data_IF_968573397885
#
_entry.id   IF_968573397885
#
_cell.length_a   1.000
_cell.length_b   1.000
_cell.length_c   1.000
_cell.angle_alpha   90.00
_cell.angle_beta   90.00
_cell.angle_gamma   90.00
#
_symmetry.space_group_name_H-M   'P 1'
#
loop_
_entity.id
_entity.type
_entity.pdbx_description
1 polymer ?
#
# COMPACT_ATOMS: atom_id res chain seq x y z
N UNK A 1 20.35 23.69 -4.68
CA UNK A 1 19.46 22.58 -4.13
C UNK A 1 18.14 22.97 -5.35
N UNK A 2 17.35 22.25 -5.95
CA UNK A 2 16.03 22.32 -6.32
C UNK A 2 14.95 22.85 -5.45
N UNK A 3 14.25 23.75 -5.55
CA UNK A 3 12.53 23.62 -4.87
C UNK A 3 11.91 22.74 -4.59
N UNK A 4 11.92 21.47 -5.39
CA UNK A 4 11.24 20.56 -5.13
C UNK A 4 12.66 19.76 -4.00
N UNK A 5 13.73 19.72 -4.24
CA UNK A 5 14.47 18.90 -3.70
C UNK A 5 14.17 19.26 -2.15
N UNK A 6 14.58 20.72 -1.93
CA UNK A 6 14.07 20.58 -0.84
C UNK A 6 12.71 20.83 -0.34
N UNK A 7 11.86 20.76 -0.57
CA UNK A 7 10.47 20.34 -0.05
C UNK A 7 10.39 18.89 0.04
N UNK A 8 10.69 17.51 -0.50
CA UNK A 8 11.02 16.44 -0.06
C UNK A 8 11.78 16.15 0.74
N UNK A 9 13.30 16.67 1.09
CA UNK A 9 13.62 16.32 2.52
C UNK A 9 12.92 17.17 3.67
N UNK A 10 12.23 18.02 3.50
CA UNK A 10 11.80 18.74 4.86
C UNK A 10 10.44 17.87 4.50
N UNK A 11 9.75 16.99 4.00
CA UNK A 11 8.67 15.89 4.18
C UNK A 11 9.12 14.94 4.97
N UNK A 12 10.35 14.26 4.50
CA UNK A 12 10.42 13.21 4.81
C UNK A 12 11.20 13.61 6.67
N UNK A 13 12.04 14.87 6.62
CA UNK A 13 12.53 14.94 8.17
C UNK A 13 10.80 15.43 9.04
N UNK A 14 10.04 15.77 8.39
CA UNK A 14 8.88 15.71 9.02
C UNK A 14 7.96 14.46 9.52
N UNK A 15 8.32 13.92 8.41
CA UNK A 15 7.50 11.95 8.65
C UNK A 15 8.26 11.71 9.87
N UNK A 16 9.78 11.51 10.25
CA UNK A 16 10.66 11.13 11.12
C UNK A 16 10.27 11.78 12.29
N UNK A 17 10.04 13.17 12.07
CA UNK A 17 9.92 13.41 13.63
C UNK A 17 8.18 13.11 13.92
N UNK A 18 7.40 13.49 13.58
CA UNK A 18 5.79 12.55 13.49
C UNK A 18 5.89 11.29 13.99
N UNK A 19 7.00 10.75 13.86
CA UNK A 19 6.90 9.27 14.13
C UNK A 19 7.92 9.01 15.45
N UNK A 20 8.82 9.94 15.55
CA UNK A 20 9.87 10.18 17.55
C UNK A 20 8.62 10.98 18.16
N UNK A 21 7.33 11.67 17.61
CA UNK A 21 6.68 12.28 19.18
C UNK A 21 5.56 11.17 18.67
N UNK A 22 5.22 10.55 18.01
CA UNK A 22 4.39 9.38 17.84
C UNK A 22 4.61 8.37 18.99
N UNK A 23 5.73 8.03 18.62
CA UNK A 23 6.28 6.78 19.91
C UNK A 23 7.20 6.94 20.83
N UNK A 24 6.95 8.50 21.36
CA UNK A 24 7.62 9.34 22.57
C UNK A 24 9.20 8.95 23.10
N UNK A 25 9.55 7.37 22.66
CA UNK A 25 10.37 6.80 22.73
C UNK A 25 11.09 5.99 21.63
N UNK A 26 12.00 6.28 20.71
CA UNK A 26 12.69 5.73 19.83
C UNK A 26 13.93 5.85 20.12
N UNK A 27 14.91 4.98 18.41
CA UNK A 27 15.92 5.07 18.30
C UNK A 27 16.02 5.49 16.99
N UNK A 28 17.65 6.96 16.40
CA UNK A 28 17.48 7.38 15.58
C UNK A 28 16.81 6.28 14.01
N UNK A 29 17.66 4.99 14.58
CA UNK A 29 17.41 3.97 13.08
C UNK A 29 16.24 4.06 12.86
N UNK A 30 15.26 3.32 13.96
CA UNK A 30 13.71 3.21 13.73
C UNK A 30 13.17 4.42 13.25
N UNK A 31 13.49 5.47 13.81
CA UNK A 31 12.69 7.18 13.39
C UNK A 31 13.43 6.96 12.30
N UNK A 32 14.16 7.07 11.85
CA UNK A 32 14.53 7.40 10.14
C UNK A 32 13.82 6.11 9.23
N UNK A 33 13.92 5.13 9.35
CA UNK A 33 13.14 4.10 8.56
C UNK A 33 11.65 3.75 8.53
N UNK A 34 11.31 4.34 9.51
CA UNK A 34 9.39 4.40 9.91
C UNK A 34 9.25 6.22 8.89
N UNK A 35 10.07 6.64 8.98
CA UNK A 35 10.21 8.63 8.85
C UNK A 35 10.21 8.09 6.92
N UNK A 36 11.36 7.17 6.62
CA UNK A 36 10.87 7.05 5.21
C UNK A 36 9.73 6.09 5.09
N UNK A 37 9.32 5.34 5.39
CA UNK A 37 8.34 4.49 5.05
C UNK A 37 6.70 5.16 5.27
N UNK A 38 6.97 6.24 6.18
CA UNK A 38 5.89 6.75 6.54
C UNK A 38 5.10 7.80 5.68
N UNK A 39 6.65 8.71 5.13
CA UNK A 39 6.50 9.85 4.12
C UNK A 39 6.48 9.35 2.76
N UNK A 40 6.61 7.61 2.46
CA UNK A 40 6.20 7.14 0.97
C UNK A 40 4.76 7.07 1.09
N UNK A 41 4.41 6.56 2.21
CA UNK A 41 2.62 6.41 2.15
C UNK A 41 2.36 7.69 2.25
N UNK A 42 2.37 8.89 2.58
CA UNK A 42 1.93 10.08 2.44
C UNK A 42 2.15 10.42 1.10
N UNK A 43 2.98 10.30 0.58
CA UNK A 43 2.85 10.62 -1.12
C UNK A 43 2.25 9.79 -1.94
N UNK A 44 2.13 8.73 -1.60
CA UNK A 44 1.02 7.52 -2.44
C UNK A 44 -0.30 7.89 -2.08
N UNK A 45 -0.72 7.98 -0.84
CA UNK A 45 -2.10 8.84 -0.67
C UNK A 45 -2.54 10.60 -1.37
N UNK A 46 -1.31 11.23 -0.86
CA UNK A 46 -1.60 12.31 -1.43
C UNK A 46 -1.42 12.57 -3.20
N UNK A 47 -0.95 11.38 -4.06
CA UNK A 47 -0.72 11.34 -5.34
C UNK A 47 -2.12 11.17 -5.68
N UNK A 48 -3.15 10.07 -5.46
CA UNK A 48 -3.82 9.75 -5.02
C UNK A 48 -4.85 10.66 -4.81
N UNK A 49 -4.97 11.34 -4.07
CA UNK A 49 -6.16 12.27 -4.12
C UNK A 49 -5.90 13.74 -5.07
N UNK A 50 -4.62 13.72 -5.61
CA UNK A 50 -4.42 14.68 -6.93
C UNK A 50 -4.72 14.41 -8.16
N UNK A 51 -4.50 12.90 -8.23
CA UNK A 51 -5.11 12.06 -9.53
C UNK A 51 -6.69 12.03 -9.56
N UNK A 52 -7.30 11.66 -8.42
CA UNK A 52 -8.60 12.01 -8.17
C UNK A 52 -9.64 13.22 -8.33
N UNK A 53 -8.79 14.31 -7.87
CA UNK A 53 -8.85 15.75 -8.68
C UNK A 53 -8.58 16.18 -9.69
N UNK A 54 -7.80 15.28 -10.65
CA UNK A 54 -6.97 15.67 -12.15
C UNK A 54 -6.23 16.89 -11.99
N UNK A 55 -5.22 17.21 -11.66
CA UNK A 55 -4.42 18.21 -10.80
C UNK A 55 -2.87 18.09 -10.60
N UNK A 56 -2.84 16.43 -10.64
CA UNK A 56 -1.53 16.06 -10.83
C UNK A 56 -0.57 16.67 -11.21
N UNK A 57 0.57 17.34 -10.01
CA UNK A 57 2.08 17.45 -10.85
C UNK A 57 2.93 17.27 -9.49
N UNK A 58 4.30 16.90 -9.81
CA UNK A 58 5.03 16.41 -9.20
C UNK A 58 5.47 17.65 -7.50
N UNK A 59 5.24 18.76 -7.89
CA UNK A 59 5.77 19.77 -7.08
C UNK A 59 4.45 19.79 -5.98
N UNK A 60 3.38 20.47 -6.73
CA UNK A 60 2.38 20.69 -5.73
C UNK A 60 1.69 19.11 -4.98
N UNK A 61 2.27 17.73 -5.72
CA UNK A 61 2.55 16.61 -4.74
C UNK A 61 3.12 16.83 -3.56
N UNK A 62 4.57 17.16 -4.03
CA UNK A 62 5.02 17.30 -2.91
C UNK A 62 5.23 18.23 -1.48
N UNK A 63 4.53 19.40 -2.03
CA UNK A 63 3.77 20.40 -1.21
C UNK A 63 2.75 19.45 -0.62
N UNK A 64 1.37 19.44 -1.16
CA UNK A 64 0.63 18.49 -0.63
C UNK A 64 0.96 17.70 0.89
N UNK A 65 2.14 17.03 -0.24
CA UNK A 65 2.88 15.86 1.04
C UNK A 65 3.37 16.10 2.36
N UNK A 66 3.92 17.19 2.33
CA UNK A 66 4.43 18.22 3.50
C UNK A 66 3.14 18.50 4.37
N UNK A 67 2.39 19.29 4.06
CA UNK A 67 0.96 19.77 4.28
C UNK A 67 0.22 18.70 5.12
N UNK A 68 -0.25 17.34 4.32
CA UNK A 68 -0.68 16.45 5.04
C UNK A 68 0.36 15.56 6.44
N UNK A 69 1.34 15.86 6.05
CA UNK A 69 2.49 15.50 7.61
C UNK A 69 2.56 16.38 8.36
N UNK A 70 1.96 17.57 8.02
CA UNK A 70 2.32 18.59 9.29
C UNK A 70 0.98 18.71 10.19
N UNK A 71 -0.04 18.33 9.39
CA UNK A 71 -1.65 17.98 9.81
C UNK A 71 -1.43 16.67 10.76
N UNK A 72 -0.34 15.54 10.53
CA UNK A 72 -0.52 14.66 11.43
C UNK A 72 0.24 14.12 12.01
N UNK A 73 1.57 15.42 12.16
CA UNK A 73 2.38 16.03 13.01
C UNK A 73 1.78 16.52 14.15
N UNK A 74 0.63 17.49 14.11
CA UNK A 74 0.00 18.80 15.03
C UNK A 74 -0.97 17.57 15.36
N UNK A 75 -1.72 16.55 15.03
CA UNK A 75 -2.71 15.85 15.56
C UNK A 75 -1.88 14.96 16.64
N UNK A 76 -0.56 14.63 16.16
CA UNK A 76 -0.33 13.71 17.01
C UNK A 76 0.48 14.79 18.18
N UNK A 77 0.60 15.54 18.27
CA UNK A 77 1.57 16.93 18.86
C UNK A 77 0.30 17.19 20.11
N UNK A 78 -1.60 17.28 19.69
CA UNK A 78 -2.42 17.65 20.26
C UNK A 78 -2.94 16.56 21.05
N UNK A 79 -2.54 15.04 20.39
CA UNK A 79 -2.69 13.99 21.54
C UNK A 79 -1.76 13.77 22.53
N UNK A 80 -0.84 13.96 22.37
CA UNK A 80 0.59 14.21 23.38
C UNK A 80 0.04 15.02 24.42
N UNK A 81 -0.20 15.82 23.61
CA UNK A 81 -0.42 17.07 25.16
C UNK A 81 -1.40 17.44 25.97
N UNK A 82 -2.80 17.15 24.73
CA UNK A 82 -4.24 17.09 25.88
C UNK A 82 -4.75 15.83 26.25
N UNK A 83 -4.39 14.85 25.48
CA UNK A 83 -4.61 13.28 26.34
C UNK A 83 -3.87 12.83 27.06
N UNK A 84 -2.59 12.68 27.10
CA UNK A 84 -1.42 12.27 27.46
C UNK A 84 -0.99 13.07 28.70
N UNK A 85 -1.16 14.49 28.45
CA UNK A 85 -0.09 15.18 29.78
C UNK A 85 1.14 15.24 29.22
N UNK A 86 1.48 15.31 28.27
CA UNK A 86 3.09 14.57 28.08
C UNK A 86 3.61 16.17 28.09
N UNK A 87 4.41 16.18 29.09
CA UNK A 87 5.68 17.70 29.28
C UNK A 87 6.56 18.30 27.97
N UNK A 88 6.75 19.70 26.95
CA UNK A 88 7.45 19.09 26.03
C UNK A 88 8.46 19.14 26.25
N UNK A 89 9.46 19.14 27.32
CA UNK A 89 10.35 18.45 27.17
C UNK A 89 10.25 16.66 27.01
N UNK A 90 9.62 15.85 27.29
CA UNK A 90 9.52 14.28 27.32
C UNK A 90 8.38 14.09 25.73
N UNK A 91 8.14 15.16 24.93
CA UNK A 91 7.17 14.97 23.57
C UNK A 91 8.13 13.51 22.73
N UNK A 92 9.30 13.75 22.89
CA UNK A 92 10.52 12.71 22.12
C UNK A 92 11.51 12.39 22.56
N UNK A 93 12.08 11.32 22.68
CA UNK A 93 13.28 10.90 23.44
C UNK A 93 13.72 10.24 22.61
N UNK A 94 15.04 10.20 21.62
CA UNK A 94 15.46 9.74 20.91
C UNK A 94 16.86 9.20 21.26
N UNK A 95 17.01 7.62 20.99
CA UNK A 95 18.32 7.10 21.01
C UNK A 95 19.17 7.37 20.39
N UNK A 96 20.53 7.36 20.02
CA UNK A 96 21.33 7.69 19.71
C UNK A 96 22.54 6.18 19.41
N UNK A 97 22.17 4.86 19.81
CA UNK A 97 23.21 4.04 20.01
C UNK A 97 22.20 2.79 19.06
N UNK A 98 23.19 3.21 18.16
CA UNK A 98 22.61 2.48 16.45
C UNK A 98 23.23 0.87 16.87
N UNK A 99 23.96 0.03 17.62
CA UNK A 99 24.77 -1.19 18.08
C UNK A 99 23.63 -2.33 17.98
N UNK A 100 21.69 -1.92 18.46
CA UNK A 100 21.02 -2.70 18.38
C UNK A 100 20.92 -3.33 17.14
N UNK A 101 21.14 -2.02 15.93
CA UNK A 101 20.81 -2.58 14.60
C UNK A 101 21.41 -2.43 13.14
N UNK A 102 23.06 -3.16 14.47
CA UNK A 102 23.85 -3.39 13.10
C UNK A 102 23.26 -4.31 12.28
N UNK A 103 22.71 -5.98 12.67
CA UNK A 103 22.70 -6.70 11.71
C UNK A 103 21.61 -6.19 10.48
N UNK A 104 20.27 -5.65 10.85
CA UNK A 104 19.47 -5.13 9.35
C UNK A 104 20.54 -4.21 8.61
N UNK A 105 21.75 -3.11 9.44
CA UNK A 105 22.21 -2.32 8.77
C UNK A 105 23.41 -3.10 8.02
N UNK A 106 24.01 -4.31 8.23
CA UNK A 106 25.15 -5.12 7.32
C UNK A 106 24.28 -5.79 5.75
N UNK A 107 22.77 -6.20 6.64
CA UNK A 107 22.14 -7.67 5.49
C UNK A 107 21.98 -6.63 4.34
N UNK A 108 21.56 -5.14 4.95
CA UNK A 108 20.96 -4.08 3.69
C UNK A 108 22.18 -3.72 2.67
N UNK A 109 23.56 -3.56 3.67
CA UNK A 109 24.70 -2.95 2.87
C UNK A 109 25.36 -4.48 1.71
N UNK A 110 24.77 -5.87 2.68
CA UNK A 110 25.75 -6.85 1.45
C UNK A 110 24.48 -6.76 0.33
N UNK A 111 23.32 -7.11 0.59
CA UNK A 111 22.17 -6.48 -0.05
C UNK A 111 22.37 -5.81 -0.94
N UNK A 112 22.62 -4.70 -0.97
CA UNK A 112 22.66 -3.24 -1.72
C UNK A 112 23.44 -4.06 -3.16
N UNK A 113 24.29 -4.51 -2.85
CA UNK A 113 25.36 -4.85 -4.22
C UNK A 113 24.81 -5.76 -4.86
N UNK A 114 23.92 -6.48 -4.11
CA UNK A 114 22.81 -7.33 -5.13
C UNK A 114 21.76 -6.88 -5.66
N UNK A 115 21.65 -6.15 -5.74
CA UNK A 115 20.06 -4.95 -6.23
C UNK A 115 21.00 -3.86 -6.71
N UNK A 116 22.21 -3.40 -6.78
CA UNK A 116 22.89 -2.47 -7.34
C UNK A 116 22.38 -2.36 -9.28
N UNK A 117 22.48 -3.38 -9.91
CA UNK A 117 22.37 -3.70 -11.28
C UNK A 117 21.01 -3.40 -11.50
N UNK A 118 20.32 -2.77 -12.29
CA UNK A 118 19.10 -2.66 -12.45
C UNK A 118 18.35 -3.48 -13.70
N UNK A 119 17.47 -4.13 -14.17
CA UNK A 119 16.87 -4.24 -15.07
C UNK A 119 16.71 -3.16 -16.19
N UNK A 120 17.17 -3.10 -17.40
CA UNK A 120 16.85 -2.47 -18.61
C UNK A 120 15.75 -2.50 -19.29
N UNK A 121 14.50 -2.44 -18.88
CA UNK A 121 13.26 -2.96 -19.38
C UNK A 121 12.60 -1.91 -19.63
N UNK A 122 12.76 -1.06 -21.22
CA UNK A 122 11.82 0.21 -21.55
C UNK A 122 11.13 -0.39 -22.68
N UNK A 123 9.74 -0.14 -22.47
CA UNK A 123 9.19 0.28 -23.78
C UNK A 123 9.05 -1.24 -24.44
N UNK A 124 9.00 -2.20 -24.07
CA UNK A 124 8.73 -3.67 -24.14
C UNK A 124 7.44 -4.51 -24.27
N UNK A 125 6.28 -3.72 -23.26
CA UNK A 125 4.77 -3.91 -23.42
C UNK A 125 5.02 -4.84 -22.06
N UNK A 126 5.96 -4.82 -20.98
CA UNK A 126 5.90 -5.48 -19.96
C UNK A 126 5.69 -4.59 -19.22
N UNK A 127 5.22 -4.70 -17.88
CA UNK A 127 4.15 -3.45 -16.76
C UNK A 127 5.57 -2.54 -16.30
N UNK A 128 7.16 -2.88 -16.56
CA UNK A 128 8.27 -2.53 -15.61
C UNK A 128 8.13 -1.01 -16.84
N UNK A 129 8.55 -1.33 -18.40
CA UNK A 129 8.66 -0.39 -18.87
C UNK A 129 7.14 0.50 -19.19
N UNK A 130 6.33 0.18 -18.77
CA UNK A 130 5.01 0.94 -18.78
C UNK A 130 4.87 1.71 -18.22
N UNK A 131 5.46 1.49 -16.62
CA UNK A 131 5.09 2.37 -15.62
C UNK A 131 6.44 3.46 -15.49
N UNK A 132 7.65 3.15 -16.42
CA UNK A 132 8.96 4.05 -16.60
C UNK A 132 8.17 5.01 -17.21
N UNK A 133 7.80 4.57 -18.74
CA UNK A 133 7.15 5.27 -19.56
C UNK A 133 6.20 6.63 -18.78
N UNK A 134 5.28 5.89 -17.98
CA UNK A 134 4.30 7.10 -17.19
C UNK A 134 5.12 7.90 -16.59
N UNK A 135 6.30 7.61 -15.73
CA UNK A 135 6.77 8.23 -15.11
C UNK A 135 7.87 9.41 -15.88
N UNK A 136 8.30 9.21 -17.15
CA UNK A 136 9.21 9.80 -17.73
C UNK A 136 7.96 11.14 -18.36
N UNK A 137 6.83 10.65 -18.72
CA UNK A 137 5.58 11.48 -19.49
C UNK A 137 5.16 12.29 -17.60
N UNK A 138 5.60 12.08 -16.84
CA UNK A 138 5.11 13.16 -14.93
C UNK A 138 7.03 13.97 -15.15
N UNK A 139 7.57 13.75 -15.32
CA UNK A 139 8.83 14.23 -15.65
C UNK A 139 8.77 15.31 -16.15
N UNK A 140 8.33 15.30 -17.51
CA UNK A 140 7.93 16.24 -18.81
C UNK A 140 7.07 16.78 -18.23
N UNK A 141 6.15 16.98 -17.66
CA UNK A 141 4.85 17.90 -17.42
C UNK A 141 3.83 17.26 -17.85
N UNK A 142 3.99 16.24 -18.56
CA UNK A 142 2.63 15.25 -19.18
C UNK A 142 1.48 14.37 -17.70
N UNK A 143 0.92 15.44 -17.41
CA UNK A 143 0.07 15.12 -16.54
C UNK A 143 -1.43 14.85 -16.12
N UNK A 144 -1.92 15.39 -17.02
CA UNK A 144 -3.50 14.68 -18.08
C UNK A 144 -3.73 12.86 -17.85
N UNK A 145 -4.62 13.15 -17.07
CA UNK A 145 -5.27 11.54 -16.88
C UNK A 145 -5.61 10.95 -18.25
N UNK A 146 -6.57 11.65 -19.03
CA UNK A 146 -6.44 11.42 -20.40
C UNK A 146 -5.94 12.10 -21.34
N UNK A 147 -4.93 11.69 -22.34
CA UNK A 147 -4.62 12.32 -23.62
C UNK A 147 -4.80 12.05 -24.54
N UNK A 148 -5.30 12.86 -25.77
CA UNK A 148 -5.27 12.54 -27.14
C UNK A 148 -4.69 12.39 -28.26
N UNK A 149 -4.34 11.52 -28.88
CA UNK A 149 -3.14 11.15 -29.89
C UNK A 149 -3.76 11.95 -31.12
N UNK A 150 -3.29 13.08 -31.55
CA UNK A 150 -4.22 13.64 -33.09
C UNK A 150 -3.37 12.94 -34.10
N UNK A 151 -2.27 12.38 -34.39
CA UNK A 151 -1.25 11.68 -35.02
C UNK A 151 -2.51 10.37 -35.45
N UNK A 152 -3.21 9.51 -34.41
CA UNK A 152 -4.03 8.95 -34.47
C UNK A 152 -4.67 9.45 -36.21
N UNK A 153 -4.96 10.58 -35.93
CA UNK A 153 -6.24 10.74 -37.33
C UNK A 153 -5.28 10.86 -38.65
N UNK A 154 -4.42 11.05 -38.38
CA UNK A 154 -3.35 10.92 -40.24
C UNK A 154 -3.25 9.92 -40.62
N UNK A 155 -3.31 8.39 -39.81
CA UNK A 155 -2.92 6.91 -40.33
C UNK A 155 -4.31 6.95 -40.70
N UNK A 156 -3.79 5.83 -42.31
CA UNK A 156 -4.79 5.14 -42.84
C UNK A 156 -5.70 4.24 -42.16
N UNK A 157 -6.91 3.76 -42.33
CA UNK A 157 -7.97 3.03 -41.70
C UNK A 157 -7.24 1.55 -41.22
N UNK A 158 -6.34 1.18 -42.00
CA UNK A 158 -5.70 -0.18 -41.63
C UNK A 158 -4.79 -0.12 -40.59
N UNK A 159 -3.75 0.98 -40.71
CA UNK A 159 -3.04 1.46 -39.65
C UNK A 159 -3.82 2.17 -38.16
N UNK A 160 -4.26 2.54 -38.34
CA UNK A 160 -5.33 3.35 -37.46
C UNK A 160 -6.10 2.09 -36.17
N UNK A 161 -6.54 0.81 -37.02
CA UNK A 161 -6.88 -0.98 -36.60
C UNK A 161 -5.72 -1.61 -35.99
N UNK A 162 -4.62 -1.26 -36.41
CA UNK A 162 -3.10 -1.86 -36.37
C UNK A 162 -2.40 -1.24 -35.02
N UNK A 163 -2.96 -0.10 -34.92
CA UNK A 163 -2.37 0.61 -33.68
C UNK A 163 -3.28 0.50 -32.49
N UNK A 164 -5.06 0.19 -32.99
CA UNK A 164 -5.46 0.04 -31.73
C UNK A 164 -5.45 -1.41 -31.22
N UNK A 165 -4.87 -2.50 -32.27
CA UNK A 165 -4.79 -3.75 -31.59
C UNK A 165 -3.28 -3.99 -31.04
N UNK A 166 -2.43 -3.09 -31.41
CA UNK A 166 -1.12 -3.47 -30.70
C UNK A 166 -0.44 -3.10 -30.04
N UNK A 167 0.16 -4.01 -29.29
CA UNK A 167 1.05 -3.80 -27.77
C UNK A 167 1.81 -1.57 -27.98
N UNK A 168 1.52 -1.28 -28.55
CA UNK A 168 1.81 0.29 -28.73
C UNK A 168 1.06 1.18 -27.91
N UNK A 169 0.00 0.87 -27.49
CA UNK A 169 -0.68 1.92 -26.37
C UNK A 169 0.09 1.57 -24.78
N UNK A 170 1.28 0.42 -24.89
CA UNK A 170 2.37 0.41 -23.74
C UNK A 170 3.33 1.34 -24.06
N UNK A 171 3.74 2.04 -25.38
CA UNK A 171 5.16 2.41 -25.43
C UNK A 171 4.53 3.65 -24.94
N UNK A 172 3.86 4.17 -24.95
CA UNK A 172 3.17 5.85 -24.70
C UNK A 172 2.59 6.09 -23.23
N UNK A 173 2.91 5.11 -22.59
CA UNK A 173 2.26 5.11 -21.12
C UNK A 173 0.87 5.04 -21.01
N UNK A 174 0.10 5.03 -22.11
CA UNK A 174 -1.31 5.06 -22.13
C UNK A 174 -2.38 3.61 -22.39
N UNK A 175 -3.15 3.08 -22.28
CA UNK A 175 -4.16 2.47 -22.67
C UNK A 175 -5.03 3.30 -23.70
N UNK A 176 -5.45 2.81 -24.91
CA UNK A 176 -5.87 3.64 -25.86
C UNK A 176 -6.97 2.72 -26.27
N UNK A 177 -7.90 3.54 -26.89
CA UNK A 177 -9.54 3.06 -27.77
C UNK A 177 -10.46 2.14 -26.50
N UNK A 178 -10.82 1.35 -27.11
CA UNK A 178 -11.83 -0.07 -26.25
C UNK A 178 -11.46 -0.83 -25.26
N UNK A 179 -10.06 -0.70 -24.49
CA UNK A 179 -8.92 -1.29 -23.98
C UNK A 179 -9.00 0.01 -22.73
N UNK A 180 -8.69 1.17 -23.17
CA UNK A 180 -9.01 2.23 -22.06
C UNK A 180 -10.32 2.35 -21.76
N UNK A 181 -11.40 2.51 -22.21
CA UNK A 181 -12.77 2.83 -21.73
C UNK A 181 -13.66 1.64 -22.65
N UNK A 182 -13.91 0.86 -21.24
CA UNK A 182 -14.97 -0.27 -21.55
C UNK A 182 -16.11 0.81 -21.59
N UNK A 183 -16.54 0.12 -22.75
CA UNK A 183 -18.07 0.78 -23.28
C UNK A 183 -19.49 1.38 -22.51
N UNK A 184 -19.14 0.85 -21.13
CA UNK A 184 -20.42 1.27 -19.95
C UNK A 184 -19.77 2.49 -19.35
N UNK A 185 -18.69 3.05 -19.17
CA UNK A 185 -17.83 4.15 -18.39
C UNK A 185 -17.71 5.49 -19.14
N UNK A 186 -17.15 4.99 -20.31
CA UNK A 186 -17.21 7.04 -20.69
C UNK A 186 -17.67 6.23 -22.32
N UNK A 187 -18.74 7.42 -22.81
CA UNK A 187 -19.14 7.75 -24.22
C UNK A 187 -17.81 7.76 -24.85
N UNK A 188 -17.93 6.95 -25.58
CA UNK A 188 -16.47 6.30 -26.68
C UNK A 188 -17.54 7.14 -28.09
N UNK A 189 -18.27 8.20 -28.11
CA UNK A 189 -18.56 9.30 -29.00
C UNK A 189 -18.06 10.37 -29.00
N UNK A 190 -16.88 11.21 -27.71
CA UNK A 190 -16.06 11.71 -27.03
C UNK A 190 -14.70 11.65 -27.95
N UNK A 191 -14.02 10.69 -28.23
CA UNK A 191 -13.21 10.61 -28.73
C UNK A 191 -12.10 8.95 -29.18
N UNK A 192 -12.60 8.37 -29.58
CA UNK A 192 -12.13 6.87 -29.96
C UNK A 192 -10.09 6.79 -29.90
N UNK A 193 -9.83 7.87 -29.82
CA UNK A 193 -8.43 7.73 -29.68
C UNK A 193 -7.53 8.53 -28.74
N UNK A 194 -8.44 8.72 -27.31
CA UNK A 194 -8.09 8.83 -26.25
C UNK A 194 -7.20 8.12 -25.46
N UNK A 195 -6.67 8.55 -24.82
CA UNK A 195 -5.51 7.16 -23.74
C UNK A 195 -5.93 7.48 -22.55
N UNK A 196 -6.13 6.88 -21.53
CA UNK A 196 -5.92 6.57 -19.90
C UNK A 196 -4.47 6.23 -19.40
N UNK A 197 -3.57 6.51 -18.27
CA UNK A 197 -2.56 6.14 -17.61
C UNK A 197 -2.93 4.04 -17.70
N UNK A 198 -1.65 3.48 -18.00
CA UNK A 198 -1.87 2.03 -17.81
C UNK A 198 -1.17 2.03 -16.41
N UNK A 199 -2.04 1.08 -16.02
CA UNK A 199 -2.25 0.85 -14.10
C UNK A 199 -2.37 2.09 -13.18
N UNK A 200 -2.43 1.94 -12.21
CA UNK A 200 -2.37 2.76 -11.03
C UNK A 200 -1.21 4.17 -11.22
N UNK A 201 -1.46 5.25 -11.81
CA UNK A 201 -0.33 6.37 -11.95
C UNK A 201 0.14 6.62 -10.54
N UNK A 202 0.29 5.81 -8.95
CA UNK A 202 0.58 6.39 -7.67
C UNK A 202 2.49 5.87 -8.16
N UNK A 203 2.22 4.40 -7.99
CA UNK A 203 3.33 4.58 -8.78
C UNK A 203 4.77 4.64 -9.69
N UNK A 204 4.08 5.24 -10.52
CA UNK A 204 4.96 5.93 -11.64
C UNK A 204 5.21 7.27 -10.62
N UNK A 205 4.55 7.80 -10.08
CA UNK A 205 4.49 9.45 -9.43
C UNK A 205 5.63 8.79 -8.71
N UNK A 206 5.38 7.67 -8.13
CA UNK A 206 7.38 7.39 -6.74
C UNK A 206 8.43 7.47 -7.56
N UNK A 207 8.48 6.61 -9.17
CA UNK A 207 9.21 6.85 -9.89
C UNK A 207 9.51 7.91 -10.30
N UNK A 208 8.98 8.80 -10.87
CA UNK A 208 9.03 10.40 -11.55
C UNK A 208 9.74 11.06 -10.48
N UNK A 209 9.17 11.02 -8.63
CA UNK A 209 9.71 11.67 -8.14
C UNK A 209 11.36 11.77 -8.16
N UNK A 210 11.20 10.04 -7.71
CA UNK A 210 12.79 10.08 -7.61
C UNK A 210 14.02 10.07 -9.25
N UNK A 211 13.23 9.84 -10.13
CA UNK A 211 13.81 10.51 -11.56
C UNK A 211 14.51 12.13 -11.14
N UNK A 212 13.08 13.14 -10.69
CA UNK A 212 13.05 14.55 -10.06
C UNK A 212 14.34 14.69 -9.59
N UNK A 213 14.47 14.09 -8.16
CA UNK A 213 15.69 14.26 -7.24
C UNK A 213 16.96 13.93 -7.90
N UNK A 214 16.87 12.47 -8.32
CA UNK A 214 18.89 11.87 -8.97
C UNK A 214 18.50 12.06 -10.22
N UNK A 215 17.94 12.30 -11.65
CA UNK A 215 18.25 12.00 -13.17
C UNK A 215 17.00 10.67 -13.12
N UNK A 216 16.64 11.03 -14.69
CA UNK A 216 15.62 10.20 -14.99
C UNK A 216 16.11 8.51 -14.75
N UNK A 217 17.43 8.64 -15.47
CA UNK A 217 18.48 6.86 -15.26
C UNK A 217 18.27 6.26 -13.86
N UNK A 218 18.20 7.35 -13.19
CA UNK A 218 18.32 6.99 -11.76
C UNK A 218 16.65 6.53 -10.93
N UNK A 219 15.62 6.45 -11.71
CA UNK A 219 13.95 6.48 -11.15
C UNK A 219 13.65 5.42 -10.16
N UNK A 220 14.36 4.43 -11.06
CA UNK A 220 14.39 2.80 -10.48
C UNK A 220 15.15 2.18 -8.84
N UNK A 221 16.12 3.33 -8.76
CA UNK A 221 16.35 3.37 -7.51
C UNK A 221 15.68 3.62 -6.50
N UNK A 222 14.89 3.61 -6.44
CA UNK A 222 13.61 3.99 -5.41
C UNK A 222 13.54 2.55 -4.91
N UNK A 223 13.51 1.23 -5.59
CA UNK A 223 13.11 -0.17 -5.77
C UNK A 223 14.24 -0.50 -4.72
N UNK A 224 15.50 -0.23 -4.50
CA UNK A 224 16.72 -0.20 -3.90
C UNK A 224 16.19 0.46 -2.29
N UNK A 225 15.12 1.74 -2.03
CA UNK A 225 14.76 2.36 -0.76
C UNK A 225 13.58 1.05 -0.27
N UNK A 226 12.80 0.39 -0.77
CA UNK A 226 11.57 -0.32 -0.69
C UNK A 226 12.54 -1.81 -0.48
N UNK A 227 13.61 -1.95 -0.86
CA UNK A 227 14.49 -3.33 -0.80
C UNK A 227 14.73 -3.12 0.81
N UNK A 228 15.46 -1.83 1.41
CA UNK A 228 16.37 -1.61 2.26
C UNK A 228 14.96 -1.64 3.55
N UNK A 229 14.02 -0.82 3.24
CA UNK A 229 12.23 -0.91 4.22
C UNK A 229 12.17 -2.30 4.54
N UNK A 230 11.88 -3.49 3.47
CA UNK A 230 11.79 -4.42 3.58
C UNK A 230 12.19 -5.09 4.61
N UNK A 231 13.64 -5.10 4.49
CA UNK A 231 14.90 -5.64 5.35
C UNK A 231 14.96 -5.52 6.78
N UNK A 232 14.78 -4.20 7.03
CA UNK A 232 14.39 -3.67 8.40
C UNK A 232 12.66 -3.61 9.13
N UNK A 233 11.72 -3.56 8.26
CA UNK A 233 10.69 -4.17 8.99
C UNK A 233 10.75 -5.47 9.05
N UNK A 234 11.42 -6.70 8.36
CA UNK A 234 11.31 -7.95 9.29
C UNK A 234 12.29 -8.15 10.23
N UNK A 235 13.46 -7.33 10.31
CA UNK A 235 13.99 -6.99 11.59
C UNK A 235 12.98 -6.99 12.25
N UNK A 236 12.39 -5.42 11.86
CA UNK A 236 11.39 -5.28 13.79
C UNK A 236 10.12 -5.91 13.93
N UNK A 237 9.90 -6.84 12.91
CA UNK A 237 8.62 -8.08 12.93
C UNK A 237 8.86 -8.78 13.93
N UNK A 238 10.53 -9.46 13.70
CA UNK A 238 10.87 -10.30 14.20
C UNK A 238 11.27 -10.19 15.94
N UNK A 239 11.22 -9.13 16.28
CA UNK A 239 11.65 -8.33 17.51
C UNK A 239 10.42 -8.09 18.26
N UNK A 240 8.77 -7.70 17.35
CA UNK A 240 7.77 -8.23 18.08
C UNK A 240 7.16 -9.69 18.33
N UNK A 241 7.87 -10.52 17.61
CA UNK A 241 7.31 -11.51 17.61
C UNK A 241 8.68 -12.12 18.84
N UNK A 242 9.43 -11.72 19.53
CA UNK A 242 10.48 -12.01 20.63
C UNK A 242 11.02 -13.52 19.77
N UNK A 243 11.85 -13.49 19.10
CA UNK A 243 12.62 -14.08 17.96
C UNK A 243 13.81 -14.29 18.63
N UNK A 244 14.49 -15.54 18.81
CA UNK A 244 16.09 -15.62 18.75
C UNK A 244 17.11 -14.98 18.17
N UNK A 245 17.59 -13.79 18.35
CA UNK A 245 19.11 -13.31 17.48
C UNK A 245 19.44 -13.96 15.97
N UNK A 246 19.56 -15.39 16.38
CA UNK A 246 19.60 -16.12 14.89
C UNK A 246 19.07 -17.00 14.22
N UNK A 247 17.58 -16.86 14.95
CA UNK A 247 16.28 -17.20 13.91
C UNK A 247 16.08 -15.65 13.11
N UNK A 248 16.45 -14.38 13.72
CA UNK A 248 16.42 -12.88 13.39
C UNK A 248 17.32 -12.72 12.14
N UNK A 249 18.38 -12.95 12.59
CA UNK A 249 19.28 -12.89 11.51
C UNK A 249 19.16 -13.95 10.00
N UNK A 250 19.14 -15.47 10.31
CA UNK A 250 18.61 -15.80 9.30
C UNK A 250 16.77 -15.73 8.19
N UNK A 251 16.04 -14.74 9.35
CA UNK A 251 14.84 -14.05 8.80
C UNK A 251 15.25 -13.07 7.74
N UNK A 252 16.12 -11.86 8.26
CA UNK A 252 16.91 -10.89 7.29
C UNK A 252 17.75 -11.45 6.28
N UNK A 253 18.45 -12.46 6.37
CA UNK A 253 19.10 -12.71 5.37
C UNK A 253 18.27 -13.69 4.40
N UNK A 254 17.50 -14.36 4.85
CA UNK A 254 16.30 -15.02 3.70
C UNK A 254 15.52 -14.00 2.72
N UNK A 255 15.21 -13.11 3.42
CA UNK A 255 14.33 -11.91 2.90
C UNK A 255 15.28 -11.40 2.09
N UNK A 256 16.52 -10.83 2.18
CA UNK A 256 17.47 -10.21 1.45
C UNK A 256 18.44 -11.20 0.84
N UNK A 257 18.15 -12.29 0.50
CA UNK A 257 19.14 -13.36 -0.95
C UNK A 257 17.97 -13.97 -1.25
N UNK A 258 16.38 -13.88 -0.65
CA UNK A 258 15.06 -14.45 -1.74
C UNK A 258 15.26 -13.85 -3.43
N UNK A 259 15.54 -14.92 -4.05
CA UNK A 259 15.81 -14.32 -5.32
C UNK A 259 14.38 -13.72 -5.78
N UNK A 260 13.24 -13.81 -5.65
CA UNK A 260 11.83 -13.26 -5.98
C UNK A 260 11.92 -11.50 -5.28
N UNK A 261 12.37 -11.11 -4.32
CA UNK A 261 13.21 -10.40 -3.11
C UNK A 261 14.12 -9.15 -4.36
N UNK A 262 14.93 -10.21 -4.75
CA UNK A 262 16.33 -9.30 -5.40
C UNK A 262 15.70 -9.28 -6.65
N UNK A 263 15.11 -9.72 -7.54
CA UNK A 263 14.26 -9.73 -8.80
C UNK A 263 13.35 -8.51 -8.66
N UNK A 264 12.61 -8.50 -7.89
CA UNK A 264 11.78 -7.21 -7.98
C UNK A 264 12.39 -5.92 -7.70
N UNK A 265 13.20 -6.23 -6.35
CA UNK A 265 14.09 -5.06 -6.68
C UNK A 265 15.14 -3.98 -7.42
N UNK A 266 15.12 -5.12 -7.96
CA UNK A 266 16.04 -4.89 -9.70
C UNK A 266 14.83 -4.39 -10.89
N UNK A 267 13.86 -4.36 -10.69
CA UNK A 267 12.76 -4.03 -11.79
C UNK A 267 12.05 -2.68 -11.48
N UNK A 268 11.27 -2.36 -12.54
CA UNK A 268 10.12 -1.15 -12.02
C UNK A 268 9.05 -2.05 -11.93
N UNK A 269 8.57 -2.42 -10.84
CA UNK A 269 7.24 -3.33 -10.49
C UNK A 269 6.76 -2.46 -9.35
N UNK A 270 5.51 -2.97 -8.98
CA UNK A 270 4.63 -2.42 -7.82
C UNK A 270 4.89 -3.08 -6.65
N UNK A 271 5.38 -4.49 -6.61
CA UNK A 271 5.64 -5.75 -5.98
C UNK A 271 6.46 -5.24 -4.53
N UNK A 272 7.62 -4.07 -5.05
CA UNK A 272 8.84 -3.92 -4.03
C UNK A 272 8.26 -2.97 -3.17
N UNK A 273 7.05 -1.91 -3.48
CA UNK A 273 6.54 -1.22 -2.49
C UNK A 273 4.90 -2.27 -1.42
N UNK A 274 4.89 -2.67 -2.27
CA UNK A 274 3.56 -3.83 -1.85
C UNK A 274 4.18 -4.87 -0.56
N UNK A 275 5.31 -5.39 -0.68
CA UNK A 275 6.20 -5.70 -0.13
C UNK A 275 6.52 -5.08 1.03
N UNK A 276 6.73 -3.90 1.09
CA UNK A 276 7.11 -3.10 2.33
C UNK A 276 5.67 -2.83 3.21
N UNK A 277 4.56 -2.67 2.33
CA UNK A 277 3.30 -2.41 3.09
C UNK A 277 2.82 -3.86 3.68
N UNK A 278 2.90 -5.18 3.12
CA UNK A 278 2.03 -5.98 3.89
C UNK A 278 3.65 -6.61 5.36
N UNK A 279 4.71 -5.98 5.24
CA UNK A 279 5.44 -6.40 6.29
C UNK A 279 4.66 -5.52 7.25
N UNK A 280 4.96 -3.92 6.84
CA UNK A 280 4.44 -2.75 7.96
C UNK A 280 3.28 -2.92 8.42
N UNK A 281 1.99 -3.59 8.08
CA UNK A 281 0.85 -4.06 8.44
C UNK A 281 1.19 -5.41 9.36
N UNK A 282 1.98 -6.42 9.07
CA UNK A 282 2.33 -7.43 9.95
C UNK A 282 2.48 -7.02 11.27
N UNK A 283 4.03 -5.92 11.12
CA UNK A 283 4.27 -5.45 12.22
C UNK A 283 3.36 -4.29 13.23
N UNK A 284 2.87 -3.85 12.99
CA UNK A 284 1.46 -3.15 13.42
C UNK A 284 0.74 -3.96 14.04
N UNK A 285 -0.03 -5.10 13.38
CA UNK A 285 -0.62 -6.05 14.12
C UNK A 285 -0.46 -6.72 15.15
N UNK A 286 0.92 -6.70 14.74
CA UNK A 286 1.49 -7.84 16.08
C UNK A 286 2.36 -6.92 17.24
N UNK A 287 2.38 -5.90 17.17
CA UNK A 287 3.18 -5.04 18.56
C UNK A 287 2.03 -5.14 19.68
N UNK A 288 2.74 -6.07 20.37
CA UNK A 288 1.70 -6.13 21.72
C UNK A 288 2.33 -5.76 22.49
N UNK A 289 3.49 -5.06 22.73
CA UNK A 289 3.87 -4.11 23.79
C UNK A 289 3.24 -2.77 23.71
N UNK A 290 2.84 -2.38 22.42
CA UNK A 290 2.79 -1.00 22.76
C UNK A 290 1.36 -0.57 21.80
N UNK A 291 0.14 -1.49 22.25
CA UNK A 291 -1.16 -1.59 21.48
C UNK A 291 -1.34 -0.32 20.75
N UNK A 292 -0.89 0.89 21.36
CA UNK A 292 -1.67 2.44 20.72
C UNK A 292 -0.79 2.02 19.26
N UNK A 293 0.00 1.20 18.51
CA UNK A 293 0.68 1.09 17.21
C UNK A 293 -0.24 -0.03 16.60
N UNK A 294 -1.03 -0.49 17.02
CA UNK A 294 -1.94 -1.14 16.47
C UNK A 294 -2.80 -0.87 15.71
N UNK A 295 -3.29 0.57 15.80
CA UNK A 295 -4.28 1.85 14.97
C UNK A 295 -3.01 1.79 14.12
N UNK A 296 -1.56 1.78 13.85
CA UNK A 296 -1.51 2.04 12.20
C UNK A 296 -1.65 1.07 11.32
N UNK A 297 -1.88 -0.34 11.94
CA UNK A 297 -2.11 -1.12 10.85
C UNK A 297 -3.11 -0.71 9.99
N UNK A 298 -4.04 0.51 10.17
CA UNK A 298 -4.94 0.83 9.04
C UNK A 298 -3.68 1.36 7.90
N UNK A 299 -2.92 2.02 8.33
CA UNK A 299 -1.83 2.90 7.09
C UNK A 299 -1.68 1.87 5.94
N UNK A 300 -0.89 0.92 6.15
CA UNK A 300 -1.18 -0.02 5.11
C UNK A 300 -1.85 -0.32 4.36
N UNK A 301 -3.09 -0.66 4.74
CA UNK A 301 -4.36 -0.74 3.96
C UNK A 301 -5.00 0.42 3.42
N UNK A 302 -4.99 1.75 3.68
CA UNK A 302 -5.01 3.05 2.87
C UNK A 302 -4.28 3.09 1.80
N UNK A 303 -3.24 2.53 2.18
CA UNK A 303 -2.19 3.28 0.98
C UNK A 303 -1.98 2.08 0.14
N UNK A 304 -2.16 0.77 0.63
CA UNK A 304 -2.39 -0.29 -1.06
C UNK A 304 -3.45 -0.05 -1.18
N UNK A 305 -4.73 0.41 -1.04
CA UNK A 305 -5.93 0.63 -1.33
C UNK A 305 -6.06 2.08 -2.69
N UNK A 306 -4.76 2.61 -2.36
CA UNK A 306 -4.44 4.18 -3.14
C UNK A 306 -3.18 3.20 -4.50
N UNK A 307 -2.40 2.53 -4.17
CA UNK A 307 -1.41 1.80 -4.81
C UNK A 307 -1.99 0.80 -6.02
N UNK A 308 -2.67 -0.27 -5.53
CA UNK A 308 -2.65 -1.57 -6.40
C UNK A 308 -3.85 -2.22 -6.71
N UNK A 309 -4.91 -2.42 -7.52
CA UNK A 309 -5.77 -3.21 -7.56
C UNK A 309 -5.85 -4.46 -7.15
N UNK A 310 -4.97 -5.15 -6.76
CA UNK A 310 -5.04 -6.33 -5.99
C UNK A 310 -5.83 -6.48 -4.78
N UNK A 311 -5.69 -4.90 -3.57
CA UNK A 311 -6.80 -4.61 -2.92
C UNK A 311 -7.34 -5.61 -2.67
N UNK A 312 -8.35 -5.17 -3.57
CA UNK A 312 -10.07 -6.12 -4.30
C UNK A 312 -10.16 -7.72 -3.68
N UNK A 313 -8.90 -8.49 -4.13
CA UNK A 313 -8.63 -9.51 -3.78
C UNK A 313 -8.20 -9.65 -2.15
N UNK A 314 -7.08 -8.76 -1.58
CA UNK A 314 -6.20 -9.17 -0.70
C UNK A 314 -7.28 -8.69 0.89
N UNK A 315 -8.35 -7.72 0.12
CA UNK A 315 -8.87 -7.24 1.84
C UNK A 315 -9.91 -8.01 2.91
N UNK A 316 -10.29 -8.65 2.02
CA UNK A 316 -10.92 -10.34 3.22
C UNK A 316 -9.77 -10.56 3.62
N UNK A 317 -8.46 -10.81 3.53
CA UNK A 317 -7.50 -11.51 4.78
C UNK A 317 -7.21 -10.37 5.63
N UNK A 318 -7.16 -8.73 5.04
CA UNK A 318 -7.19 -8.13 6.31
C UNK A 318 -8.27 -8.00 7.35
N UNK A 319 -9.73 -8.23 6.66
CA UNK A 319 -10.53 -8.32 7.82
C UNK A 319 -10.55 -9.32 8.54
N UNK A 320 -10.62 -10.40 7.46
CA UNK A 320 -9.73 -11.51 8.26
C UNK A 320 -8.75 -11.75 10.08
N UNK A 321 -7.82 -11.22 9.80
CA UNK A 321 -7.20 -11.11 10.23
C UNK A 321 -7.36 -10.25 11.46
N UNK A 322 -7.79 -9.01 11.48
CA UNK A 322 -8.36 -8.30 12.24
C UNK A 322 -9.03 -8.86 13.09
N UNK A 323 -10.38 -9.53 12.33
CA UNK A 323 -11.34 -10.79 13.42
C UNK A 323 -10.99 -11.37 13.93
N UNK A 324 -9.97 -12.00 13.71
CA UNK A 324 -8.34 -13.20 14.26
C UNK A 324 -8.10 -12.51 15.73
N UNK A 325 -7.40 -11.14 15.28
CA UNK A 325 -6.79 -10.23 16.35
C UNK A 325 -7.57 -10.14 17.77
N UNK A 326 -9.13 -9.49 17.10
CA UNK A 326 -10.07 -9.26 18.19
C UNK A 326 -10.60 -10.23 18.99
N UNK A 327 -10.17 -11.27 18.31
CA UNK A 327 -11.04 -12.36 19.18
C UNK A 327 -9.61 -12.83 20.19
N UNK A 328 -8.58 -12.77 19.30
CA UNK A 328 -7.48 -13.59 20.53
C UNK A 328 -7.08 -12.30 21.44
N UNK A 329 -7.40 -11.47 21.51
CA UNK A 329 -6.70 -10.02 22.06
C UNK A 329 -7.99 -9.45 22.72
N UNK A 330 -9.27 -8.97 22.20
CA UNK A 330 -10.51 -8.59 22.85
C UNK A 330 -10.27 -6.92 22.81
N UNK A 331 -9.26 -6.51 22.35
CA UNK A 331 -8.43 -5.45 21.68
C UNK A 331 -9.73 -4.15 20.97
N UNK A 332 -9.94 -3.06 21.39
CA UNK A 332 -11.07 -2.10 20.62
C UNK A 332 -10.72 -1.72 19.46
N UNK A 333 -9.44 -1.66 18.90
CA UNK A 333 -9.19 -1.21 18.05
C UNK A 333 -8.69 -2.60 17.17
N UNK A 334 -9.19 -3.63 16.60
CA UNK A 334 -9.59 -4.67 15.73
C UNK A 334 -10.79 -4.39 15.63
N UNK A 335 -11.87 -4.57 16.48
CA UNK A 335 -12.94 -4.63 16.49
C UNK A 335 -13.38 -3.54 15.20
N UNK A 336 -12.92 -1.87 15.43
CA UNK A 336 -13.25 -0.73 15.07
C UNK A 336 -12.53 -0.95 13.24
N UNK A 337 -11.10 -1.48 13.41
CA UNK A 337 -10.20 -1.38 11.91
C UNK A 337 -10.83 -2.47 10.93
N UNK A 338 -11.31 -3.61 11.56
CA UNK A 338 -12.23 -4.44 10.68
C UNK A 338 -13.01 -3.93 9.54
N UNK A 339 -14.20 -3.19 10.82
CA UNK A 339 -15.44 -2.27 9.32
C UNK A 339 -14.58 -1.24 8.53
N UNK A 340 -13.73 -0.44 9.53
CA UNK A 340 -12.60 0.91 8.86
C UNK A 340 -12.17 0.34 7.28
N UNK A 341 -11.79 -0.99 7.26
CA UNK A 341 -11.13 -1.13 6.14
C UNK A 341 -12.12 -1.66 5.32
N UNK A 342 -13.65 -2.41 5.63
CA UNK A 342 -14.74 -2.64 4.18
C UNK A 342 -15.00 -1.01 3.64
N UNK A 343 -15.03 -0.10 4.29
CA UNK A 343 -15.16 1.35 4.25
C UNK A 343 -14.00 1.85 3.48
N UNK A 344 -12.83 1.85 4.23
CA UNK A 344 -11.84 2.16 3.07
C UNK A 344 -11.91 1.20 1.32
N UNK A 345 -11.79 0.13 1.47
CA UNK A 345 -12.40 -0.24 0.43
C UNK A 345 -13.67 0.00 -0.82
N UNK A 346 -14.65 0.44 -0.03
CA UNK A 346 -15.81 1.05 -0.70
C UNK A 346 -15.04 2.39 -1.26
N UNK A 347 -14.53 3.61 -0.60
CA UNK A 347 -14.20 4.85 -1.43
C UNK A 347 -12.62 4.15 -2.21
N UNK A 348 -12.20 3.48 -1.83
CA UNK A 348 -11.11 3.11 -3.11
C UNK A 348 -11.20 2.29 -4.47
N UNK A 349 -12.56 1.67 -4.61
CA UNK A 349 -13.21 1.24 -5.28
C UNK A 349 -13.79 2.53 -6.78
N UNK A 350 -14.40 3.71 -5.99
CA UNK A 350 -14.87 4.56 -6.87
C UNK A 350 -13.44 5.28 -6.59
N UNK A 351 -12.51 5.68 -6.18
CA UNK A 351 -11.25 6.71 -6.68
C UNK A 351 -10.50 5.83 -8.01
N UNK A 352 -10.06 4.87 -7.76
CA UNK A 352 -9.44 3.71 -8.32
C UNK A 352 -10.23 3.69 -9.54
N UNK A 353 -11.59 3.12 -9.90
CA UNK A 353 -12.25 3.58 -11.07
C UNK A 353 -12.33 4.96 -12.04
N UNK A 354 -12.45 6.00 -10.90
CA UNK A 354 -12.27 7.31 -11.59
C UNK A 354 -10.97 7.33 -12.47
N UNK A 355 -9.89 7.02 -11.69
CA UNK A 355 -8.19 7.38 -12.22
C UNK A 355 -8.14 6.42 -12.91
N UNK A 356 -8.27 5.32 -12.96
CA UNK A 356 -8.23 4.05 -14.10
C UNK A 356 -9.18 3.00 -13.90
N UNK A 357 -10.21 3.20 -14.82
CA UNK A 357 -11.74 2.64 -15.20
C UNK A 357 -10.99 0.65 -15.53
N UNK A 358 -10.02 1.01 -16.48
CA UNK A 358 -10.01 0.13 -17.19
C UNK A 358 -9.23 -1.49 -16.14
N UNK A 359 -8.31 -0.51 -15.17
CA UNK A 359 -7.78 -2.23 -14.59
C UNK A 359 -8.32 -2.31 -13.33
N UNK A 360 -8.88 -1.51 -12.99
CA UNK A 360 -10.18 -1.50 -11.75
C UNK A 360 -11.76 -2.36 -11.95
N UNK A 361 -11.59 -2.07 -13.16
CA UNK A 361 -12.92 -2.92 -13.67
C UNK A 361 -12.35 -4.30 -14.25
N UNK A 362 -10.91 -4.38 -15.02
CA UNK A 362 -10.58 -5.92 -15.39
C UNK A 362 -10.35 -7.00 -14.05
N UNK A 363 -10.47 -6.27 -12.71
CA UNK A 363 -10.45 -6.95 -11.59
C UNK A 363 -11.63 -7.84 -11.20
N UNK A 364 -12.29 -7.49 -11.70
CA UNK A 364 -13.97 -7.70 -11.74
C UNK A 364 -14.57 -8.62 -12.80
N UNK A 365 -13.53 -9.23 -13.62
CA UNK A 365 -13.97 -9.90 -14.79
C UNK A 365 -14.75 -11.35 -14.83
N UNK A 366 -13.71 -12.25 -13.31
CA UNK A 366 -14.30 -13.12 -12.90
C UNK A 366 -16.30 -13.43 -12.78
N UNK A 367 -16.32 -12.03 -12.59
CA UNK A 367 -17.84 -11.96 -12.28
C UNK A 367 -19.09 -11.51 -13.52
N UNK A 368 -18.03 -11.26 -14.42
CA UNK A 368 -19.09 -10.92 -15.49
C UNK A 368 -19.24 -12.05 -16.15
N UNK A 369 -18.52 -13.39 -15.86
CA UNK A 369 -18.47 -14.71 -16.70
C UNK A 369 -20.44 -15.38 -16.15
N UNK A 370 -20.38 -14.74 -14.93
CA UNK A 370 -21.85 -14.82 -13.82
C UNK A 370 -22.76 -14.28 -14.42
N UNK A 371 -22.80 -13.38 -15.18
CA UNK A 371 -23.70 -12.12 -15.92
C UNK A 371 -23.76 -10.94 -15.66
N UNK A 372 -23.04 -10.41 -14.31
CA UNK A 372 -22.63 -9.65 -13.78
C UNK A 372 -21.87 -8.50 -14.81
N UNK A 373 -22.52 -6.99 -15.51
CA UNK A 373 -22.22 -6.17 -16.02
C UNK A 373 -21.10 -5.25 -15.62
N UNK A 374 -20.38 -4.67 -16.23
CA UNK A 374 -19.32 -3.97 -15.53
C UNK A 374 -20.21 -2.65 -15.01
N UNK A 375 -21.69 -2.46 -15.61
CA UNK A 375 -22.92 -0.95 -15.06
C UNK A 375 -23.08 -1.52 -13.57
N UNK A 376 -23.47 -2.28 -13.54
CA UNK A 376 -23.95 -2.74 -11.95
C UNK A 376 -22.94 -2.87 -10.98
N UNK A 377 -21.56 -3.33 -11.20
CA UNK A 377 -20.07 -2.90 -10.01
C UNK A 377 -20.11 -1.53 -9.18
N UNK A 378 -20.99 -0.31 -9.14
CA UNK A 378 -21.30 1.03 -8.68
C UNK A 378 -22.37 0.60 -7.70
N UNK A 379 -23.20 -0.20 -8.33
CA UNK A 379 -24.36 -0.68 -7.16
C UNK A 379 -23.82 -1.83 -6.39
N UNK A 380 -23.30 -2.75 -6.77
CA UNK A 380 -22.91 -4.05 -6.61
C UNK A 380 -21.98 -3.40 -5.07
N UNK A 381 -21.07 -3.59 -5.89
CA UNK A 381 -19.53 -3.11 -4.58
C UNK A 381 -20.35 -2.45 -2.96
N UNK A 382 -21.06 -1.11 -3.24
CA UNK A 382 -21.78 -1.13 -2.01
C UNK A 382 -22.16 -1.32 -1.19
N UNK A 383 -23.28 -2.44 -2.20
CA UNK A 383 -24.00 -3.19 -1.36
C UNK A 383 -23.38 -4.62 -0.89
N UNK A 384 -22.47 -5.55 -1.22
CA UNK A 384 -21.93 -6.00 -0.99
C UNK A 384 -20.62 -5.42 0.18
N UNK A 385 -20.12 -4.12 0.07
CA UNK A 385 -19.78 -3.72 1.80
C UNK A 385 -20.36 -3.90 2.73
N UNK A 386 -21.94 -3.09 2.50
CA UNK A 386 -22.82 -2.93 3.18
C UNK A 386 -23.35 -4.06 4.11
N UNK A 387 -23.21 -5.18 3.31
CA UNK A 387 -23.51 -6.89 3.87
C UNK A 387 -22.47 -7.35 4.62
N UNK A 388 -20.86 -6.81 4.24
CA UNK A 388 -19.75 -7.10 4.96
C UNK A 388 -19.95 -6.88 6.37
N UNK A 389 -20.44 -5.27 6.17
CA UNK A 389 -20.55 -4.79 7.54
C UNK A 389 -21.78 -5.15 8.46
N UNK A 390 -22.76 -5.38 8.10
CA UNK A 390 -23.77 -6.35 8.73
C UNK A 390 -23.04 -7.62 9.54
N UNK A 391 -22.84 -8.24 8.91
CA UNK A 391 -21.80 -9.45 8.66
C UNK A 391 -21.02 -9.34 10.29
N UNK A 392 -19.60 -8.64 10.13
CA UNK A 392 -19.06 -8.03 11.03
C UNK A 392 -19.82 -7.24 11.96
N UNK A 393 -21.05 -6.71 12.40
CA UNK A 393 -21.75 -6.50 13.25
C UNK A 393 -22.21 -7.39 13.93
N UNK A 394 -22.83 -8.50 13.14
CA UNK A 394 -23.24 -9.44 13.89
C UNK A 394 -22.26 -10.15 14.77
N UNK A 395 -20.85 -10.42 13.89
CA UNK A 395 -19.78 -11.09 14.65
C UNK A 395 -19.32 -10.38 16.23
N UNK A 396 -19.38 -9.01 15.99
CA UNK A 396 -19.15 -8.65 16.98
C UNK A 396 -20.29 -8.71 18.26
N UNK A 397 -21.48 -8.71 17.60
CA UNK A 397 -22.56 -8.83 18.50
C UNK A 397 -22.46 -10.03 19.08
N UNK A 398 -21.84 -11.66 18.71
CA UNK A 398 -22.11 -12.68 18.81
C UNK A 398 -20.94 -12.76 19.80
N UNK A 399 -19.55 -12.23 20.00
CA UNK A 399 -18.11 -12.21 20.51
C UNK A 399 -18.89 -11.87 21.21
N UNK A 400 -19.87 -10.20 21.51
CA UNK A 400 -19.18 -9.98 22.80
C UNK A 400 -20.45 -10.93 24.08
N UNK A 401 -21.77 -11.52 23.18
CA UNK A 401 -22.60 -12.09 24.24
C UNK A 401 -22.29 -13.49 24.58
N UNK A 402 -21.22 -14.27 23.72
CA UNK A 402 -21.22 -15.40 24.01
C UNK A 402 -19.70 -15.46 24.85
N UNK A 403 -18.87 -14.71 24.61
CA UNK A 403 -17.59 -14.88 25.13
C UNK A 403 -17.58 -13.97 26.81
N UNK A 404 -18.30 -12.95 26.57
CA UNK A 404 -18.64 -12.20 28.03
C UNK A 404 -19.29 -13.15 29.09
N UNK A 405 -20.13 -13.65 28.24
CA UNK A 405 -21.02 -14.71 29.43
C UNK A 405 -20.30 -15.84 29.53
N UNK A 406 -19.44 -16.40 28.79
CA UNK A 406 -18.71 -17.94 29.73
C UNK A 406 -17.49 -17.60 30.01
N UNK A 407 -16.70 -16.46 29.92
CA UNK A 407 -15.25 -16.25 30.09
C UNK A 407 -15.16 -14.58 30.92
N UNK A 408 -15.61 -14.90 31.73
CA UNK A 408 -15.51 -13.09 32.37
C UNK A 408 -13.92 -13.20 33.40
N UNK A 409 -13.51 -14.43 33.60
CA UNK A 409 -12.25 -14.09 34.43
C UNK A 409 -11.14 -14.97 33.86
N UNK A 410 -10.92 -14.56 32.28
CA UNK A 410 -10.08 -14.67 31.52
C UNK A 410 -8.92 -13.75 30.98
N UNK A 411 -7.87 -13.87 32.12
CA UNK A 411 -6.24 -13.27 31.46
C UNK A 411 -6.20 -13.33 30.33
N UNK A 412 -5.54 -11.95 29.10
CA UNK A 412 -4.97 -12.68 27.93
C UNK A 412 -4.05 -14.17 27.87
N UNK A 413 -2.84 -14.26 28.99
CA UNK A 413 -2.16 -15.39 28.79
C UNK A 413 -3.13 -16.62 28.86
N UNK A 414 -3.95 -16.89 28.98
CA UNK A 414 -4.59 -17.77 29.96
C UNK A 414 -5.74 -18.23 28.33
N UNK A 415 -5.87 -17.11 27.44
CA UNK A 415 -7.01 -16.98 26.99
C UNK A 415 -5.94 -17.58 25.51
N UNK A 416 -4.35 -17.41 25.32
CA UNK A 416 -4.13 -18.34 24.17
C UNK A 416 -3.78 -20.01 24.20
N UNK A 417 -3.81 -20.42 25.18
CA UNK A 417 -3.66 -21.48 26.02
C UNK A 417 -5.02 -22.53 25.19
N UNK A 418 -6.21 -21.57 25.58
CA UNK A 418 -7.74 -22.33 25.97
C UNK A 418 -8.13 -22.52 24.57
N UNK A 419 -7.52 -21.43 23.52
CA UNK A 419 -8.20 -21.49 21.70
C UNK A 419 -7.19 -22.60 20.91
N UNK A 420 -6.11 -23.18 21.78
CA UNK A 420 -5.56 -24.11 21.07
C UNK A 420 -6.15 -25.18 21.53
N UNK A 421 -6.75 -25.53 22.38
CA UNK A 421 -7.75 -26.23 23.08
C UNK A 421 -9.42 -26.50 22.79
N UNK A 422 -9.72 -25.27 21.84
CA UNK A 422 -11.30 -25.26 21.32
C UNK A 422 -11.12 -26.08 19.84
N UNK A 423 -11.43 -26.66 19.70
CA UNK A 423 -12.07 -27.53 18.10
C UNK A 423 -12.69 -26.63 17.59
N UNK A 424 -13.43 -25.53 18.02
CA UNK A 424 -14.16 -24.03 17.71
C UNK A 424 -13.27 -23.18 16.98
N UNK A 425 -12.49 -23.01 17.67
CA UNK A 425 -11.54 -22.01 17.12
C UNK A 425 -10.48 -22.75 15.87
N UNK A 426 -10.05 -23.56 15.73
CA UNK A 426 -9.10 -24.07 14.86
C UNK A 426 -10.51 -24.56 13.68
N UNK A 427 -11.94 -24.41 13.62
CA UNK A 427 -12.63 -24.76 12.85
C UNK A 427 -13.10 -23.70 12.16
N UNK A 428 -12.83 -22.50 12.79
CA UNK A 428 -12.95 -21.63 12.31
C UNK A 428 -12.41 -20.64 11.50
N UNK A 429 -11.02 -21.20 11.92
CA UNK A 429 -9.83 -20.63 11.08
C UNK A 429 -9.91 -21.50 10.00
N UNK A 430 -10.11 -22.54 9.91
CA UNK A 430 -10.14 -23.70 8.21
C UNK A 430 -11.46 -23.13 7.56
N UNK A 431 -12.70 -23.03 7.92
CA UNK A 431 -13.38 -22.38 7.46
C UNK A 431 -13.34 -21.34 6.78
N UNK A 432 -12.33 -20.14 7.44
CA UNK A 432 -12.22 -18.85 6.86
C UNK A 432 -10.62 -18.98 5.96
N UNK A 433 -9.96 -20.18 6.12
CA UNK A 433 -8.87 -20.08 5.28
C UNK A 433 -9.12 -21.02 3.75
N UNK A 434 -10.29 -21.90 4.11
CA UNK A 434 -10.72 -23.15 2.92
C UNK A 434 -11.26 -22.06 1.62
N UNK A 435 -12.12 -21.25 2.29
CA UNK A 435 -12.71 -20.33 0.87
C UNK A 435 -11.48 -19.19 0.29
N UNK A 436 -10.76 -19.10 1.62
CA UNK A 436 -9.44 -18.15 0.30
C UNK A 436 -8.28 -18.59 -0.02
N UNK A 437 -7.95 -20.41 0.41
CA UNK A 437 -7.17 -20.99 -0.57
C UNK A 437 -8.01 -21.69 -1.76
N UNK A 438 -8.94 -21.64 -1.87
CA UNK A 438 -10.19 -22.19 -2.70
C UNK A 438 -10.17 -20.77 -4.16
N UNK A 439 -10.05 -19.66 -3.30
CA UNK A 439 -9.56 -18.81 -4.10
C UNK A 439 -8.55 -18.68 -5.09
N UNK A 440 -7.90 -18.70 -4.12
CA UNK A 440 -5.99 -18.76 -4.45
C UNK A 440 -5.61 -19.90 -5.63
N UNK A 441 -6.29 -20.79 -5.28
CA UNK A 441 -5.91 -21.91 -6.38
C UNK A 441 -7.17 -21.81 -7.32
N UNK A 442 -8.50 -21.50 -7.68
CA UNK A 442 -9.05 -21.12 -8.63
C UNK A 442 -8.65 -19.79 -9.71
N UNK A 443 -7.74 -18.97 -9.07
CA UNK A 443 -7.22 -17.94 -9.95
C UNK A 443 -6.28 -18.08 -10.38
#
# INVERSE_FOLDING_TARGET
MSLFTGVVLLGVVLAALTIGIWWKKTNVVEMLAFGVIYWLCAWVVTAMGFFVLDVFSLLPCAVGTVVLELAVGAAALIVRKKRDKTPWRELMTVSWDIRPYWLPILVCAGGFVLVAMKHELFGMGQDEGVYQTVAINFLNGVTDRQQDFPEYHTLSEAQQETFRNSVYSYLVGYDIGSRAYPDTVYDLSVSPVSGIYHGIPTYASLLAMWGKLFGMAQMQDVQTVFYGCTIFLVFFLCRNLKLRRSSTALACAAAAASPVVIWVAKSALTEGFLSVLMVLFLYFLTDEEHPRRQWMSILPVVVFSCFHVSIYTILPLFVVLYGGMFWLTRRKSFAILMPLSVVIYCISFFAMRHVQPFYTMNNYSPLFGLGISQADLPTLIPAVCAGALVLIGLYLFLMHRLVHRKYRDITPENYLLRVQDSRLGFLLVELLLVPLVIYIVLK
#
